data_IF_105657795909
#
_entry.id   IF_105657795909
#
_cell.length_a   1.000
_cell.length_b   1.000
_cell.length_c   1.000
_cell.angle_alpha   90.00
_cell.angle_beta   90.00
_cell.angle_gamma   90.00
#
_symmetry.space_group_name_H-M   'P 1'
#
loop_
_entity.id
_entity.type
_entity.pdbx_description
1 polymer ?
#
# COMPACT_ATOMS: atom_id res chain seq x y z
N UNK A 1 12.06 -23.80 -9.57
CA UNK A 1 10.94 -24.02 -9.92
C UNK A 1 10.17 -23.27 -9.23
N UNK A 2 10.14 -22.40 -9.39
CA UNK A 2 8.99 -20.82 -8.77
C UNK A 2 7.86 -21.33 -8.23
N UNK A 3 7.57 -21.88 -7.02
CA UNK A 3 6.33 -22.06 -6.42
C UNK A 3 5.49 -20.80 -6.46
N UNK A 4 4.54 -20.89 -7.24
CA UNK A 4 3.53 -19.66 -7.53
C UNK A 4 2.51 -20.52 -5.79
N UNK A 5 2.65 -19.36 -4.99
CA UNK A 5 1.83 -19.56 -4.30
C UNK A 5 0.38 -19.52 -4.52
N UNK A 6 -0.24 -20.59 -3.95
CA UNK A 6 -1.81 -20.90 -4.86
C UNK A 6 -2.88 -19.69 -4.25
N UNK A 7 -2.34 -18.93 -3.46
CA UNK A 7 -3.19 -17.59 -4.01
C UNK A 7 -2.43 -16.13 -3.07
N UNK A 8 -2.44 -15.20 -3.81
CA UNK A 8 -1.38 -14.05 -3.02
C UNK A 8 -1.95 -13.45 -1.79
N UNK A 9 -2.04 -13.25 -1.11
CA UNK A 9 -1.82 -12.59 0.26
C UNK A 9 -3.42 -11.54 0.48
N UNK A 10 -3.72 -10.51 -0.84
CA UNK A 10 -4.21 -9.79 -1.03
C UNK A 10 -5.43 -10.05 -1.81
N UNK A 11 -5.39 -11.18 -2.97
CA UNK A 11 -6.09 -11.54 -3.84
C UNK A 11 -4.90 -10.63 -5.01
N UNK A 12 -5.40 -11.40 -6.29
CA UNK A 12 -4.72 -11.04 -7.52
C UNK A 12 -5.10 -9.34 -8.18
N UNK A 13 -6.13 -8.64 -7.79
CA UNK A 13 -6.63 -7.68 -8.26
C UNK A 13 -6.89 -6.44 -7.60
N UNK A 14 -6.39 -5.71 -7.26
CA UNK A 14 -6.68 -4.58 -6.37
C UNK A 14 -6.71 -3.04 -7.02
N UNK A 15 -7.96 -2.70 -6.69
CA UNK A 15 -7.77 -1.05 -7.09
C UNK A 15 -7.53 -0.38 -5.63
N UNK A 16 -6.03 0.41 -6.65
CA UNK A 16 -6.27 1.81 -6.00
C UNK A 16 -7.30 3.32 -6.25
N UNK A 17 -8.36 3.17 -5.33
CA UNK A 17 -9.41 3.67 -4.93
C UNK A 17 -9.33 5.07 -4.83
N UNK A 18 -10.41 6.06 -5.49
CA UNK A 18 -10.17 7.48 -5.35
C UNK A 18 -11.11 8.19 -3.89
N UNK A 19 -10.45 8.79 -3.65
CA UNK A 19 -11.12 9.66 -2.20
C UNK A 19 -12.47 10.59 -3.17
N UNK A 20 -13.69 9.94 -2.85
CA UNK A 20 -14.74 11.02 -2.92
C UNK A 20 -15.13 12.02 -2.15
N UNK A 21 -15.23 13.51 -2.33
CA UNK A 21 -15.36 14.26 -1.76
C UNK A 21 -16.91 15.25 -2.47
N UNK A 22 -17.38 15.45 -1.40
CA UNK A 22 -18.73 16.59 -1.62
C UNK A 22 -18.26 17.93 -2.18
N UNK A 23 -19.37 18.41 -2.97
CA UNK A 23 -19.26 19.72 -3.03
C UNK A 23 -18.40 20.93 -2.41
N UNK A 24 -18.09 20.59 -1.22
CA UNK A 24 -17.89 21.68 -0.30
C UNK A 24 -16.61 20.89 0.19
N UNK A 25 -15.75 20.02 -0.75
CA UNK A 25 -14.53 19.42 -0.33
C UNK A 25 -14.02 18.66 0.89
N UNK A 26 -15.36 18.50 1.59
CA UNK A 26 -15.33 16.99 2.52
C UNK A 26 -15.37 15.74 2.34
N UNK A 27 -14.76 14.74 2.73
CA UNK A 27 -14.82 13.73 2.61
C UNK A 27 -16.54 13.42 2.26
N UNK A 28 -16.77 12.96 1.34
CA UNK A 28 -17.71 12.01 0.98
C UNK A 28 -17.74 10.46 1.31
N UNK A 29 -18.41 9.89 2.86
CA UNK A 29 -18.12 8.82 3.42
C UNK A 29 -19.19 7.96 2.58
N UNK A 30 -20.70 8.21 2.11
CA UNK A 30 -21.45 7.77 1.30
C UNK A 30 -20.91 6.77 0.50
N UNK A 31 -20.72 8.07 -0.26
CA UNK A 31 -20.17 8.25 -1.95
C UNK A 31 -18.50 6.86 -1.70
N UNK A 32 -17.75 6.70 -0.44
CA UNK A 32 -16.56 5.95 -0.56
C UNK A 32 -17.30 4.39 -0.44
N UNK A 33 -18.27 4.37 0.52
CA UNK A 33 -18.95 3.20 0.80
C UNK A 33 -19.44 2.78 -0.43
N UNK A 34 -20.24 3.36 -1.24
CA UNK A 34 -20.84 2.92 -2.23
C UNK A 34 -20.29 2.56 -3.52
N UNK A 35 -18.84 3.25 -3.66
CA UNK A 35 -17.89 2.92 -4.42
C UNK A 35 -17.06 1.82 -4.13
N UNK A 36 -16.59 1.35 -2.88
CA UNK A 36 -16.11 0.24 -2.14
C UNK A 36 -16.91 -1.19 -2.38
N UNK A 37 -18.40 -0.78 -2.07
CA UNK A 37 -19.11 -2.06 -2.87
C UNK A 37 -19.09 -2.36 -4.22
N UNK A 38 -19.26 -0.75 -5.39
CA UNK A 38 -19.23 -1.18 -6.23
C UNK A 38 -18.02 -2.07 -6.86
N UNK A 39 -16.92 -1.87 -6.70
CA UNK A 39 -15.60 -1.96 -6.96
C UNK A 39 -14.99 -3.80 -6.59
N UNK A 40 -15.94 -3.99 -5.60
CA UNK A 40 -15.88 -5.71 -4.96
C UNK A 40 -16.80 -6.58 -5.91
N UNK A 41 -17.99 -5.81 -6.07
CA UNK A 41 -19.36 -6.46 -6.72
C UNK A 41 -18.63 -5.98 -8.17
N UNK A 42 -18.06 -5.65 -8.87
CA UNK A 42 -17.02 -5.96 -9.41
C UNK A 42 -15.96 -6.70 -10.04
N UNK A 43 -15.42 -7.65 -8.73
CA UNK A 43 -14.36 -8.34 -9.20
C UNK A 43 -13.20 -8.23 -8.46
N UNK A 44 -13.02 -6.69 -7.98
CA UNK A 44 -11.73 -6.95 -6.72
C UNK A 44 -11.19 -7.56 -5.86
N UNK A 45 -10.16 -8.37 -5.74
CA UNK A 45 -9.68 -8.91 -4.18
C UNK A 45 -9.12 -7.69 -3.31
N UNK A 46 -9.49 -7.05 -3.66
CA UNK A 46 -8.94 -5.86 -2.59
C UNK A 46 -8.89 -4.33 -2.92
N UNK A 47 -8.45 -3.60 -2.01
CA UNK A 47 -8.88 -1.69 -1.91
C UNK A 47 -7.74 -1.41 -1.58
N UNK A 48 -7.02 -0.30 -2.34
CA UNK A 48 -6.07 0.39 -1.67
C UNK A 48 -6.37 1.93 -1.24
N UNK A 49 -6.74 2.17 -0.28
CA UNK A 49 -7.80 3.05 0.09
C UNK A 49 -6.45 4.11 0.62
N UNK A 50 -6.46 5.67 0.30
CA UNK A 50 -5.92 6.63 0.38
C UNK A 50 -4.31 6.57 0.22
N UNK A 51 -4.37 6.03 -1.28
CA UNK A 51 -3.02 5.56 -1.76
C UNK A 51 -2.90 7.05 -2.62
N UNK A 52 -1.79 6.86 -3.63
CA UNK A 52 -1.44 8.22 -4.17
C UNK A 52 -2.87 8.60 -5.11
N UNK A 53 -3.23 7.70 -5.60
CA UNK A 53 -5.09 7.98 -6.70
C UNK A 53 -5.92 8.01 -5.51
N UNK A 54 -5.85 7.63 -4.45
CA UNK A 54 -6.72 8.93 -3.41
C UNK A 54 -6.22 9.59 -2.36
N UNK A 55 -5.64 10.62 -3.39
CA UNK A 55 -5.15 11.97 -2.62
C UNK A 55 -4.47 12.10 -1.35
N UNK A 56 -4.13 10.93 -0.39
CA UNK A 56 -3.36 10.93 0.43
C UNK A 56 -2.59 12.27 1.29
N UNK A 57 -2.00 12.51 0.07
CA UNK A 57 -1.34 14.18 0.32
C UNK A 57 -1.75 15.32 0.89
N UNK A 58 -3.18 14.90 0.67
CA UNK A 58 -4.04 16.37 0.67
C UNK A 58 -5.02 15.90 1.83
N UNK A 59 -5.43 14.94 2.36
CA UNK A 59 -5.74 14.74 3.28
C UNK A 59 -5.25 14.80 4.61
N UNK A 60 -6.14 15.22 5.52
CA UNK A 60 -5.90 15.19 7.16
C UNK A 60 -5.71 13.41 7.48
N UNK A 61 -4.77 13.28 8.61
CA UNK A 61 -5.19 11.95 8.91
C UNK A 61 -6.31 11.77 9.44
N UNK A 62 -7.20 12.60 10.10
CA UNK A 62 -8.47 12.33 10.49
C UNK A 62 -9.40 11.73 9.36
N UNK A 63 -8.87 12.54 8.25
CA UNK A 63 -10.11 11.84 6.89
C UNK A 63 -9.31 10.77 5.99
N UNK A 64 -8.06 10.57 6.29
CA UNK A 64 -7.75 9.20 6.14
C UNK A 64 -7.91 8.33 7.02
N UNK A 65 -8.36 8.19 8.05
CA UNK A 65 -9.02 7.08 9.39
C UNK A 65 -10.29 6.90 8.68
N UNK A 66 -10.81 7.99 8.49
CA UNK A 66 -12.43 7.98 7.99
C UNK A 66 -12.66 7.44 6.84
N UNK A 67 -11.56 7.12 6.10
CA UNK A 67 -12.13 6.56 4.76
C UNK A 67 -11.65 5.10 4.82
N UNK A 68 -10.29 4.94 6.17
CA UNK A 68 -9.85 3.18 5.85
C UNK A 68 -11.41 2.62 6.82
N UNK A 69 -11.89 3.01 7.69
CA UNK A 69 -13.14 3.00 8.26
C UNK A 69 -14.07 2.90 7.44
N UNK A 70 -14.67 3.46 6.62
CA UNK A 70 -15.85 3.31 5.73
C UNK A 70 -15.90 2.48 5.12
N UNK A 71 -14.32 2.46 4.38
CA UNK A 71 -14.56 0.82 3.21
C UNK A 71 -14.00 0.02 3.84
N UNK A 72 -13.77 0.04 5.26
CA UNK A 72 -13.58 -1.55 5.85
C UNK A 72 -15.62 -1.80 6.22
N UNK A 73 -16.09 -1.04 6.82
CA UNK A 73 -17.44 -0.88 7.25
C UNK A 73 -18.59 -1.66 6.23
N UNK A 74 -17.91 -0.64 4.64
CA UNK A 74 -18.99 -1.24 3.91
C UNK A 74 -18.60 -2.62 2.99
N UNK A 75 -17.05 -3.08 2.96
CA UNK A 75 -16.66 -4.79 2.62
C UNK A 75 -16.85 -5.86 3.25
N UNK A 76 -16.23 -5.78 4.53
CA UNK A 76 -16.23 -6.52 5.61
C UNK A 76 -14.97 -7.39 4.83
N UNK A 77 -15.28 -8.57 4.83
CA UNK A 77 -14.14 -9.67 4.95
C UNK A 77 -14.64 -10.45 3.18
N UNK A 78 -15.49 -9.39 2.35
CA UNK A 78 -15.43 -9.62 1.08
C UNK A 78 -14.05 -9.62 0.43
N UNK A 79 -13.19 -8.53 0.77
CA UNK A 79 -12.11 -7.71 -0.36
C UNK A 79 -11.29 -7.60 1.12
N UNK A 80 -9.54 -7.73 1.01
CA UNK A 80 -8.82 -7.02 1.45
C UNK A 80 -9.24 -5.80 1.41
N UNK A 81 -8.50 -4.57 2.50
CA UNK A 81 -8.85 -3.39 2.62
C UNK A 81 -7.01 -3.09 2.87
N UNK A 82 -6.54 -2.31 1.50
CA UNK A 82 -4.99 -1.69 2.21
C UNK A 82 -4.66 -0.19 2.46
N UNK A 83 -4.23 0.34 3.81
CA UNK A 83 -4.52 1.52 3.75
C UNK A 83 -3.15 2.05 3.30
N UNK A 84 -3.19 3.34 2.93
CA UNK A 84 -2.29 3.96 2.74
C UNK A 84 -1.70 5.26 3.80
N UNK A 85 -0.63 4.38 4.55
CA UNK A 85 0.04 5.32 5.57
C UNK A 85 1.41 5.51 5.64
N UNK A 86 2.48 5.22 4.67
CA UNK A 86 3.54 5.73 4.34
C UNK A 86 3.66 7.15 3.69
N UNK A 87 4.53 7.74 4.63
CA UNK A 87 4.61 9.25 4.18
C UNK A 87 6.55 9.42 4.71
N UNK A 88 7.06 10.47 4.41
CA UNK A 88 8.59 10.87 4.67
C UNK A 88 8.63 11.28 5.53
N UNK A 89 7.96 10.81 6.78
CA UNK A 89 8.31 11.10 8.19
C UNK A 89 8.07 9.68 9.26
N UNK A 90 9.04 9.08 9.54
CA UNK A 90 9.27 7.81 9.91
C UNK A 90 7.78 7.96 11.51
N UNK A 91 7.83 8.56 12.10
CA UNK A 91 7.74 8.46 13.38
C UNK A 91 5.55 8.97 12.88
N UNK A 92 5.34 9.82 11.59
CA UNK A 92 3.84 9.96 11.23
C UNK A 92 3.50 8.85 10.65
N UNK A 93 3.99 8.28 10.18
CA UNK A 93 3.84 6.99 9.23
C UNK A 93 3.62 5.53 10.30
N UNK A 94 3.86 5.81 11.19
CA UNK A 94 4.12 5.00 12.47
C UNK A 94 2.64 5.14 12.92
N UNK A 95 2.47 6.54 13.26
CA UNK A 95 0.95 6.67 14.38
C UNK A 95 -0.22 6.79 13.32
N UNK A 96 0.12 6.95 11.81
CA UNK A 96 -1.24 6.60 10.87
C UNK A 96 -1.21 5.43 10.58
N UNK A 97 -0.37 4.33 10.91
CA UNK A 97 -0.35 2.68 10.78
C UNK A 97 -1.03 2.26 12.11
N UNK A 98 -0.59 2.78 12.56
CA UNK A 98 -1.34 2.44 14.31
C UNK A 98 -2.88 2.49 13.97
N UNK A 99 -3.29 4.22 14.12
CA UNK A 99 -4.36 4.02 13.73
C UNK A 99 -5.63 3.20 12.67
N UNK A 100 -4.43 2.99 11.52
CA UNK A 100 -5.09 2.22 10.44
C UNK A 100 -5.56 0.69 10.88
N UNK A 101 -4.73 0.13 11.99
CA UNK A 101 -4.64 -1.24 12.43
C UNK A 101 -5.98 -0.63 13.51
N UNK A 102 -6.00 0.10 14.28
CA UNK A 102 -7.45 0.10 15.12
C UNK A 102 -8.62 0.12 14.15
N UNK A 103 -8.69 0.28 13.23
CA UNK A 103 -10.09 0.26 12.37
C UNK A 103 -9.75 -0.87 11.24
N UNK A 104 -9.19 -2.04 11.49
CA UNK A 104 -9.15 -3.30 11.47
C UNK A 104 -9.10 -3.64 9.43
N UNK A 105 -7.55 -2.96 9.33
CA UNK A 105 -7.89 -2.87 7.64
C UNK A 105 -6.93 -4.31 7.81
N UNK A 106 -6.66 -4.94 6.60
CA UNK A 106 -5.90 -6.12 6.33
C UNK A 106 -4.49 -6.45 6.04
N UNK A 107 -3.79 -4.93 5.46
CA UNK A 107 -2.64 -4.46 5.41
C UNK A 107 -3.09 -3.31 5.22
N UNK A 108 -1.11 -2.51 5.21
CA UNK A 108 -0.55 -1.22 4.40
C UNK A 108 -0.02 -1.34 3.53
N UNK A 109 -0.44 -0.61 2.80
CA UNK A 109 0.76 0.20 1.95
C UNK A 109 1.83 1.59 2.32
N UNK A 110 2.49 1.14 2.48
CA UNK A 110 3.77 2.22 2.58
C UNK A 110 4.75 2.62 1.21
N UNK A 111 4.29 3.92 0.89
CA UNK A 111 5.24 4.62 -0.01
C UNK A 111 6.51 4.76 0.50
N UNK A 112 7.94 4.49 -0.47
CA UNK A 112 9.17 5.20 -0.32
C UNK A 112 9.19 6.02 0.20
N UNK A 113 10.09 6.77 1.21
CA UNK A 113 9.96 8.46 1.92
C UNK A 113 10.85 9.04 0.84
N UNK A 114 9.33 9.94 -0.01
CA UNK A 114 9.49 10.87 -1.13
C UNK A 114 10.21 12.22 0.00
N UNK A 115 10.71 13.30 -1.22
CA UNK A 115 11.44 14.32 -0.83
C UNK A 115 12.74 14.56 -0.62
N UNK A 116 12.71 13.90 0.86
CA UNK A 116 14.07 14.32 1.94
C UNK A 116 15.16 13.19 1.23
N UNK A 117 14.94 12.24 0.11
CA UNK A 117 15.86 11.26 -0.94
C UNK A 117 16.70 10.46 0.24
N UNK A 118 16.11 9.55 1.46
CA UNK A 118 17.15 8.90 2.46
C UNK A 118 17.90 8.08 1.25
N UNK A 119 19.30 7.40 2.16
CA UNK A 119 20.18 6.34 2.24
C UNK A 119 19.01 5.26 1.64
N UNK A 120 19.63 4.25 0.98
CA UNK A 120 19.57 2.74 1.14
C UNK A 120 18.99 2.12 2.44
N UNK A 121 20.09 2.93 3.30
CA UNK A 121 20.08 2.48 4.75
C UNK A 121 18.72 2.97 5.86
N UNK A 122 18.99 4.25 5.42
CA UNK A 122 17.77 4.82 5.99
C UNK A 122 16.56 4.51 5.34
N UNK A 123 16.18 4.02 4.32
CA UNK A 123 15.14 3.60 3.19
C UNK A 123 14.68 2.15 4.24
N UNK A 124 15.54 1.48 4.52
CA UNK A 124 15.62 -0.07 4.96
C UNK A 124 14.86 0.19 6.73
N UNK A 125 15.46 1.04 7.63
CA UNK A 125 15.25 1.54 8.75
C UNK A 125 13.86 2.24 9.09
N UNK A 126 13.65 2.90 8.08
CA UNK A 126 12.11 3.53 7.82
C UNK A 126 11.04 2.64 7.95
N UNK A 127 11.42 1.55 7.17
CA UNK A 127 10.12 0.64 6.90
C UNK A 127 10.29 -0.45 7.80
N UNK A 128 11.62 -0.74 8.39
CA UNK A 128 11.76 -1.80 9.76
C UNK A 128 10.92 -1.22 10.89
N UNK A 129 11.49 0.15 11.17
CA UNK A 129 10.90 0.95 12.21
C UNK A 129 9.04 0.70 12.17
N UNK A 130 8.47 0.71 10.92
CA UNK A 130 7.15 1.14 10.64
C UNK A 130 6.66 -0.45 10.85
N UNK A 131 7.11 -1.39 10.66
CA UNK A 131 6.76 -3.28 10.58
C UNK A 131 7.00 -3.02 11.91
N UNK A 132 7.86 -2.75 13.01
CA UNK A 132 7.79 -3.44 14.12
C UNK A 132 6.46 -2.29 15.17
N UNK A 133 6.34 -1.90 14.84
CA UNK A 133 5.32 -0.64 15.42
C UNK A 133 3.64 -1.23 15.57
N UNK A 134 3.53 -1.79 14.54
CA UNK A 134 2.46 -2.77 13.77
C UNK A 134 2.23 -4.06 14.19
N UNK A 135 0.93 -4.63 13.76
CA UNK A 135 0.91 -6.00 13.62
C UNK A 135 0.30 -6.42 12.19
N UNK A 136 0.04 -5.76 11.52
CA UNK A 136 -0.39 -6.12 10.10
C UNK A 136 0.54 -5.96 8.87
N UNK A 137 0.01 -6.80 8.04
CA UNK A 137 0.62 -7.24 6.95
C UNK A 137 0.99 -6.08 5.56
N UNK A 138 2.53 -5.60 5.63
CA UNK A 138 2.82 -4.38 4.76
C UNK A 138 3.23 -5.15 3.60
N UNK A 139 2.84 -3.68 2.31
CA UNK A 139 2.97 -3.94 0.89
C UNK A 139 3.60 -2.73 0.86
N UNK A 140 4.93 -2.88 0.27
CA UNK A 140 5.86 -1.67 0.03
C UNK A 140 5.46 -1.12 -0.81
N UNK A 141 5.30 -0.08 -1.28
CA UNK A 141 5.39 0.51 -2.75
C UNK A 141 6.76 1.69 -3.50
N UNK A 142 6.89 0.89 -4.20
CA UNK A 142 8.43 1.45 -4.47
C UNK A 142 7.70 2.52 -6.29
N UNK A 143 7.90 3.51 -5.77
CA UNK A 143 7.51 4.35 -7.38
C UNK A 143 8.72 5.93 -7.76
N UNK A 144 9.73 5.47 -7.92
CA UNK A 144 10.99 6.00 -8.65
C UNK A 144 10.49 7.95 -8.94
N UNK A 145 9.42 7.58 -10.25
CA UNK A 145 8.78 8.36 -10.13
C UNK A 145 8.28 9.48 -9.65
N UNK A 146 7.63 9.78 -8.39
CA UNK A 146 7.13 10.13 -7.66
C UNK A 146 8.32 10.73 -6.40
N UNK A 147 8.68 9.70 -5.76
CA UNK A 147 9.79 9.67 -4.64
C UNK A 147 10.88 10.21 -4.82
N UNK A 148 11.58 10.29 -6.33
CA UNK A 148 12.76 10.39 -6.61
C UNK A 148 13.99 9.59 -6.33
N UNK A 149 13.52 8.07 -5.69
CA UNK A 149 14.52 7.37 -5.04
C UNK A 149 13.87 6.08 -5.35
N UNK A 150 14.40 5.09 -6.04
CA UNK A 150 13.81 3.78 -5.96
C UNK A 150 14.02 2.66 -4.48
N UNK A 151 13.80 2.17 -4.37
CA UNK A 151 14.15 1.01 -3.39
C UNK A 151 15.09 0.07 -3.82
N UNK A 152 16.10 0.01 -4.26
CA UNK A 152 17.31 -1.31 -4.17
C UNK A 152 17.01 -2.27 -4.32
N UNK A 153 16.82 -3.34 -5.21
CA UNK A 153 16.69 -4.47 -5.63
C UNK A 153 17.29 -5.28 -3.71
N UNK A 154 18.80 -5.16 -3.37
CA UNK A 154 19.43 -5.40 -2.38
C UNK A 154 18.61 -4.68 -1.03
N UNK A 155 17.89 -3.95 -0.82
CA UNK A 155 17.39 -3.20 -0.06
C UNK A 155 15.57 -4.01 -0.23
N UNK A 156 15.16 -4.08 -0.69
CA UNK A 156 14.34 -5.16 -0.99
C UNK A 156 14.17 -6.34 -0.34
N UNK A 157 15.37 -6.95 -0.83
CA UNK A 157 15.69 -8.51 -0.22
C UNK A 157 15.99 -8.33 0.94
N UNK A 158 16.41 -7.71 1.67
CA UNK A 158 16.76 -7.36 3.15
C UNK A 158 15.49 -6.98 3.82
N UNK A 159 14.61 -6.15 2.94
CA UNK A 159 13.42 -6.04 4.00
C UNK A 159 12.26 -7.28 3.82
N UNK A 160 12.28 -8.11 2.55
CA UNK A 160 11.71 -9.16 3.05
C UNK A 160 11.66 -10.58 3.98
N UNK A 161 13.43 -9.95 4.40
CA UNK A 161 13.37 -11.25 5.76
C UNK A 161 12.63 -10.74 7.29
N UNK A 162 11.59 -9.30 6.87
CA UNK A 162 11.02 -8.94 8.14
C UNK A 162 9.29 -9.75 7.73
N UNK A 163 9.21 -10.37 9.00
CA UNK A 163 7.98 -11.67 8.79
C UNK A 163 6.55 -10.53 8.62
N UNK A 164 6.68 -9.29 8.86
CA UNK A 164 5.12 -8.12 8.13
C UNK A 164 5.36 -8.15 7.20
N UNK A 165 6.35 -7.54 6.22
CA UNK A 165 6.70 -7.16 5.08
C UNK A 165 6.52 -8.56 4.09
N UNK A 166 5.37 -8.59 3.44
CA UNK A 166 4.98 -9.60 2.94
C UNK A 166 4.40 -8.86 1.17
N UNK A 167 4.39 -8.13 0.42
CA UNK A 167 4.22 -7.76 -0.88
C UNK A 167 5.13 -6.53 -1.10
N UNK A 168 5.39 -6.80 -2.46
CA UNK A 168 5.18 -4.86 -2.92
C UNK A 168 4.47 -4.47 -4.25
N UNK A 169 4.31 -3.70 -4.19
CA UNK A 169 3.93 -2.83 -5.33
C UNK A 169 4.68 -2.34 -5.86
N UNK A 170 5.16 -2.64 -7.13
CA UNK A 170 6.20 -2.29 -8.04
C UNK A 170 5.64 -1.38 -9.05
N UNK A 171 6.03 0.18 -9.12
CA UNK A 171 5.90 1.25 -10.17
C UNK A 171 7.12 1.66 -10.87
N UNK A 172 7.98 0.74 -10.52
CA UNK A 172 9.46 1.80 -11.25
C UNK A 172 9.39 1.64 -12.76
N UNK A 173 8.56 0.76 -13.10
CA UNK A 173 8.73 0.54 -15.10
C UNK A 173 9.74 -0.42 -15.26
N UNK A 174 10.65 -0.85 -14.70
CA UNK A 174 11.65 -1.64 -14.71
C UNK A 174 11.06 -3.30 -14.37
N UNK A 175 11.13 -3.94 -15.62
CA UNK A 175 10.60 -5.59 -15.53
C UNK A 175 11.82 -6.25 -15.16
N UNK A 176 13.38 -5.70 -15.70
CA UNK A 176 14.36 -6.53 -15.38
C UNK A 176 14.73 -6.37 -13.76
N UNK A 177 14.87 -5.71 -12.81
CA UNK A 177 14.63 -5.50 -11.89
C UNK A 177 13.74 -5.76 -10.66
N UNK A 178 12.47 -6.28 -11.60
CA UNK A 178 11.04 -6.83 -11.00
C UNK A 178 11.79 -8.43 -10.83
N UNK A 179 11.81 -8.83 -12.05
CA UNK A 179 12.66 -10.13 -12.24
C UNK A 179 13.40 -10.61 -10.97
N UNK A 180 14.01 -9.89 -10.72
CA UNK A 180 15.78 -10.29 -9.72
C UNK A 180 15.18 -10.23 -8.36
N UNK A 181 14.08 -9.39 -8.25
CA UNK A 181 12.89 -9.21 -6.86
C UNK A 181 11.97 -10.81 -6.91
N UNK A 182 11.14 -11.03 -7.82
CA UNK A 182 11.06 -12.46 -8.02
C UNK A 182 11.72 -13.65 -7.53
N UNK A 183 12.71 -13.76 -8.64
CA UNK A 183 14.00 -14.78 -8.21
C UNK A 183 14.64 -15.25 -7.50
N UNK A 184 14.55 -13.50 -5.96
CA UNK A 184 15.30 -13.46 -5.03
C UNK A 184 14.29 -13.31 -3.20
N UNK A 185 12.99 -13.30 -3.43
CA UNK A 185 12.31 -12.96 -2.24
C UNK A 185 11.06 -13.95 -2.66
N UNK A 186 10.33 -14.11 -1.68
CA UNK A 186 9.00 -14.48 -0.98
C UNK A 186 7.55 -13.67 -1.56
N UNK A 187 7.92 -12.20 -1.71
CA UNK A 187 6.74 -11.31 -1.79
C UNK A 187 6.14 -11.33 -2.58
N UNK A 188 4.64 -11.16 -2.77
CA UNK A 188 4.21 -11.22 -3.48
C UNK A 188 4.47 -9.81 -3.94
N UNK A 189 4.12 -9.60 -5.62
CA UNK A 189 4.34 -8.58 -6.95
C UNK A 189 3.72 -7.97 -7.45
N UNK A 190 3.02 -6.96 -6.94
CA UNK A 190 1.85 -6.42 -7.79
C UNK A 190 2.02 -5.21 -8.89
N UNK A 191 2.05 -5.28 -10.12
CA UNK A 191 1.99 -4.22 -11.10
C UNK A 191 1.15 -2.97 -10.45
N UNK A 192 2.12 -1.83 -10.22
CA UNK A 192 1.48 -0.48 -9.74
C UNK A 192 1.19 0.46 -10.67
N UNK A 193 1.74 0.03 -12.05
CA UNK A 193 1.64 0.50 -13.41
C UNK A 193 0.67 -0.23 -14.47
N UNK A 194 -0.25 0.34 -14.93
CA UNK A 194 -1.30 -0.78 -15.66
C UNK A 194 -0.73 -1.04 -17.02
N UNK A 195 0.04 0.34 -17.49
CA UNK A 195 0.96 -0.22 -18.38
C UNK A 195 1.81 -1.43 -19.13
N UNK A 196 2.27 -1.94 -17.91
CA UNK A 196 2.99 -2.85 -17.92
C UNK A 196 2.35 -4.34 -16.94
N UNK A 197 1.19 -4.17 -17.04
CA UNK A 197 0.24 -5.70 -16.50
C UNK A 197 0.26 -6.55 -17.53
N UNK A 198 0.46 -6.45 -18.93
CA UNK A 198 0.08 -7.18 -19.92
C UNK A 198 1.21 -7.57 -20.32
#
# INVERSE_FOLDING_TARGET
MVAFTDKPRFGTLLTAMVTPFTNEGAVDVDAAQSLAAHLVDGGCDGLVVTGTTGETSTLTDDENVIMFKAVKEAVGDRAAVLAGTGTNDTAHSINLSRRAQEEGVDGLLLVTPYYNKPSQAGVKAHFEAIADATDVPIMLYDIPGRTSIPIETNTIKALAEHPRIVALKDAKGNLGETTKVLAATDLDVYSGDDGMTL
#
